data_IF_703597813384
#
_entry.id   IF_703597813384
#
_cell.length_a   1.000
_cell.length_b   1.000
_cell.length_c   1.000
_cell.angle_alpha   90.00
_cell.angle_beta   90.00
_cell.angle_gamma   90.00
#
_symmetry.space_group_name_H-M   'P 1'
#
loop_
_entity.id
_entity.type
_entity.pdbx_description
1 polymer ?
#
# COMPACT_ATOMS: atom_id res chain seq x y z
N UNK A 1 10.14 -3.96 5.00
CA UNK A 1 10.08 -5.65 4.53
C UNK A 1 10.40 -6.26 4.60
N UNK A 2 11.77 -6.71 4.48
CA UNK A 2 12.62 -7.30 4.62
C UNK A 2 12.72 -8.42 5.77
N UNK A 3 13.15 -7.38 6.75
CA UNK A 3 13.62 -7.92 8.38
C UNK A 3 12.36 -8.43 8.87
N UNK A 4 10.97 -8.57 8.81
CA UNK A 4 10.30 -8.90 9.41
C UNK A 4 9.74 -10.21 8.79
N UNK A 5 9.58 -10.26 7.68
CA UNK A 5 9.85 -11.26 6.28
C UNK A 5 10.96 -12.34 7.06
N UNK A 6 12.00 -12.11 7.53
CA UNK A 6 12.89 -12.83 7.80
C UNK A 6 12.63 -13.88 8.99
N UNK A 7 12.16 -12.89 9.82
CA UNK A 7 12.05 -13.57 11.32
C UNK A 7 10.15 -14.21 11.16
N UNK A 8 9.60 -14.02 10.19
CA UNK A 8 8.65 -14.49 10.14
C UNK A 8 8.98 -15.87 9.23
N UNK A 9 9.99 -16.04 8.27
CA UNK A 9 10.40 -17.53 7.99
C UNK A 9 11.13 -18.29 8.81
N UNK A 10 12.00 -17.68 9.56
CA UNK A 10 13.23 -18.91 10.75
C UNK A 10 12.37 -19.00 11.46
N UNK A 11 11.08 -18.25 11.54
CA UNK A 11 10.22 -18.82 12.71
C UNK A 11 9.90 -19.75 12.69
N UNK A 12 9.00 -19.85 11.45
CA UNK A 12 8.29 -20.71 10.86
C UNK A 12 9.22 -21.99 10.93
N UNK A 13 10.45 -22.02 10.43
CA UNK A 13 11.42 -23.06 9.88
C UNK A 13 11.62 -23.75 11.88
N UNK A 14 12.30 -22.89 12.53
CA UNK A 14 13.16 -23.36 13.39
C UNK A 14 12.08 -23.82 14.63
N UNK A 15 10.36 -23.48 14.73
CA UNK A 15 9.83 -24.24 15.58
C UNK A 15 9.69 -23.36 17.12
N UNK A 16 11.07 -22.32 17.06
CA UNK A 16 11.12 -21.45 18.59
C UNK A 16 10.12 -20.32 18.75
N UNK A 17 9.76 -20.91 20.23
CA UNK A 17 8.56 -19.98 20.50
C UNK A 17 9.25 -18.54 20.53
N UNK A 18 10.31 -18.61 21.17
CA UNK A 18 10.72 -17.13 21.63
C UNK A 18 10.89 -16.56 20.15
N UNK A 19 11.49 -16.79 19.04
CA UNK A 19 11.28 -16.23 17.41
C UNK A 19 10.03 -15.99 17.09
N UNK A 20 8.76 -16.76 17.20
CA UNK A 20 7.37 -16.37 17.16
C UNK A 20 7.05 -15.56 17.69
N UNK A 21 7.17 -15.34 19.04
CA UNK A 21 7.02 -14.61 19.64
C UNK A 21 7.62 -12.77 19.62
N UNK A 22 8.36 -12.31 18.94
CA UNK A 22 9.34 -11.57 18.92
C UNK A 22 8.71 -10.75 17.42
N UNK A 23 8.40 -11.80 16.43
CA UNK A 23 7.98 -11.86 15.50
C UNK A 23 6.26 -11.12 15.26
N UNK A 24 5.46 -11.65 16.24
CA UNK A 24 4.23 -11.08 16.92
C UNK A 24 4.47 -10.01 17.45
N UNK A 25 4.91 -9.53 18.27
CA UNK A 25 5.00 -8.03 19.22
C UNK A 25 5.94 -7.35 17.79
N UNK A 26 6.63 -7.58 17.14
CA UNK A 26 6.52 -6.62 16.40
C UNK A 26 5.33 -6.27 15.11
N UNK A 27 4.18 -7.30 14.52
CA UNK A 27 3.26 -7.06 14.82
C UNK A 27 2.20 -6.03 15.33
N UNK A 28 2.44 -6.41 15.86
CA UNK A 28 1.32 -5.70 17.40
C UNK A 28 1.86 -4.04 16.77
N UNK A 29 3.37 -4.08 17.27
CA UNK A 29 3.58 -2.87 16.97
C UNK A 29 3.39 -1.94 15.52
N UNK A 30 3.57 -2.55 14.70
CA UNK A 30 3.55 -1.98 13.53
C UNK A 30 1.75 -1.50 12.84
N UNK A 31 0.62 -2.33 13.50
CA UNK A 31 -0.36 -2.42 13.40
C UNK A 31 -0.44 -1.27 14.42
N UNK A 32 -0.38 -0.76 15.36
CA UNK A 32 -0.42 0.57 16.67
C UNK A 32 0.61 1.74 15.46
N UNK A 33 1.17 1.79 14.75
CA UNK A 33 1.92 2.84 13.82
C UNK A 33 0.93 3.04 12.69
N UNK A 34 0.14 1.80 12.16
CA UNK A 34 -0.09 1.78 11.05
C UNK A 34 -2.35 2.58 11.43
N UNK A 35 -2.99 2.08 12.62
CA UNK A 35 -3.90 2.89 13.41
C UNK A 35 -3.64 4.19 13.80
N UNK A 36 -2.37 4.38 14.12
CA UNK A 36 -1.31 5.96 14.31
C UNK A 36 -1.74 6.58 13.11
N UNK A 37 -1.15 6.35 12.38
CA UNK A 37 -1.05 6.90 10.76
C UNK A 37 -2.10 6.69 10.27
N UNK A 38 -3.21 6.29 10.27
CA UNK A 38 -4.63 6.15 9.13
C UNK A 38 -5.01 7.22 10.28
N UNK A 39 -5.35 7.56 11.45
CA UNK A 39 -5.87 8.22 12.41
C UNK A 39 -5.01 9.89 12.05
N UNK A 40 -4.32 9.98 12.05
CA UNK A 40 -3.28 11.05 11.67
C UNK A 40 -3.18 11.59 9.98
N UNK A 41 -3.96 10.72 8.97
CA UNK A 41 -3.85 11.17 7.94
C UNK A 41 -4.86 11.57 7.72
N UNK A 42 -5.85 10.84 8.47
CA UNK A 42 -7.50 11.28 8.02
C UNK A 42 -7.21 13.08 8.51
N UNK A 43 -6.89 13.21 9.68
CA UNK A 43 -7.23 14.53 10.36
C UNK A 43 -6.54 15.29 9.38
N UNK A 44 -5.56 14.89 9.48
CA UNK A 44 -4.04 15.94 8.05
C UNK A 44 -4.42 15.84 6.53
N UNK A 45 -5.55 15.51 6.12
CA UNK A 45 -5.95 14.85 4.71
C UNK A 45 -4.89 15.76 3.75
N UNK A 46 -5.24 17.10 4.22
CA UNK A 46 -4.95 18.39 2.83
C UNK A 46 -3.68 18.80 2.95
N UNK A 47 -3.11 18.03 4.19
CA UNK A 47 -1.51 18.27 4.51
C UNK A 47 -0.98 16.95 3.68
N UNK A 48 -1.32 15.77 3.84
CA UNK A 48 -1.19 14.54 2.86
C UNK A 48 -1.00 14.74 1.24
N UNK A 49 -2.26 15.38 0.95
CA UNK A 49 -2.60 15.84 -0.34
C UNK A 49 -1.51 17.04 -1.03
N UNK A 50 -0.89 17.73 -0.25
CA UNK A 50 0.18 18.66 -0.83
C UNK A 50 1.45 17.94 -0.68
N UNK A 51 1.79 17.03 0.07
CA UNK A 51 3.10 16.14 0.64
C UNK A 51 3.15 15.34 -0.68
N UNK A 52 1.69 14.60 -1.82
CA UNK A 52 1.71 13.91 -2.92
C UNK A 52 1.87 14.99 -3.85
N UNK A 53 1.16 15.69 -4.43
CA UNK A 53 1.09 16.90 -5.14
C UNK A 53 2.79 17.50 -5.07
N UNK A 54 3.22 17.56 -4.34
CA UNK A 54 5.22 18.10 -4.29
C UNK A 54 5.82 17.28 -4.83
N UNK A 55 5.71 15.73 -4.52
CA UNK A 55 6.16 14.27 -4.91
C UNK A 55 5.89 13.96 -6.01
N UNK A 56 4.63 14.05 -6.71
CA UNK A 56 4.46 14.25 -7.82
C UNK A 56 5.07 15.26 -9.08
N UNK A 57 5.05 16.73 -8.51
CA UNK A 57 5.92 17.77 -9.25
C UNK A 57 7.46 17.33 -9.42
N UNK A 58 7.76 16.96 -8.46
CA UNK A 58 8.82 16.07 -8.62
C UNK A 58 9.95 15.26 -9.30
N UNK A 59 8.80 13.77 -9.45
CA UNK A 59 9.11 13.25 -10.12
C UNK A 59 8.65 13.33 -11.79
N UNK A 60 7.38 14.71 -12.13
CA UNK A 60 7.17 15.18 -13.03
C UNK A 60 8.65 15.58 -13.95
N UNK A 61 8.98 16.94 -13.09
CA UNK A 61 10.01 17.58 -13.30
C UNK A 61 11.34 16.89 -13.45
N UNK A 62 11.52 15.58 -12.81
CA UNK A 62 12.85 14.59 -12.73
C UNK A 62 12.75 14.00 -14.47
N UNK A 63 11.58 13.36 -14.83
CA UNK A 63 10.95 12.73 -15.58
C UNK A 63 10.81 13.46 -16.88
N UNK A 64 11.19 14.97 -17.16
CA UNK A 64 10.99 15.62 -18.49
C UNK A 64 12.51 16.19 -18.16
N UNK A 65 13.02 16.37 -17.43
CA UNK A 65 14.91 16.84 -17.73
C UNK A 65 15.71 16.01 -18.03
N UNK A 66 15.27 14.44 -17.09
CA UNK A 66 16.41 13.94 -17.52
C UNK A 66 15.95 12.57 -18.01
N UNK A 67 16.37 12.55 -19.43
CA UNK A 67 15.75 11.62 -20.26
C UNK A 67 16.00 9.33 -19.87
N UNK A 68 17.17 9.64 -19.00
CA UNK A 68 17.84 8.43 -18.52
C UNK A 68 16.46 7.89 -17.69
N UNK A 69 16.02 8.72 -16.80
CA UNK A 69 15.50 8.65 -15.44
C UNK A 69 13.77 7.80 -15.47
N UNK A 70 14.40 6.48 -15.91
CA UNK A 70 13.39 5.55 -16.48
C UNK A 70 12.49 5.53 -15.22
N UNK A 71 13.07 5.51 -14.30
CA UNK A 71 12.23 5.15 -12.65
C UNK A 71 11.47 6.13 -12.63
N UNK A 72 11.67 7.39 -12.48
CA UNK A 72 10.75 8.68 -12.35
C UNK A 72 9.87 8.70 -13.62
N UNK A 73 10.03 8.47 -14.91
CA UNK A 73 9.30 8.28 -15.69
C UNK A 73 7.66 6.76 -15.65
N UNK A 74 8.23 5.88 -15.17
CA UNK A 74 7.76 4.59 -14.46
C UNK A 74 6.67 5.12 -14.14
N UNK A 75 6.69 5.94 -12.59
CA UNK A 75 5.90 6.55 -11.58
C UNK A 75 5.21 7.25 -12.17
N UNK A 76 5.93 8.45 -13.16
CA UNK A 76 4.60 9.18 -13.90
C UNK A 76 3.66 9.20 -14.69
N UNK A 77 3.81 7.51 -15.05
CA UNK A 77 3.47 6.83 -16.21
C UNK A 77 2.37 6.47 -15.23
N UNK A 78 2.27 5.63 -14.59
CA UNK A 78 1.46 4.94 -13.30
C UNK A 78 0.27 5.78 -12.60
N UNK A 79 0.86 7.06 -12.30
CA UNK A 79 -0.20 8.15 -11.86
C UNK A 79 -0.80 8.76 -13.13
N UNK A 80 -0.19 9.01 -13.87
CA UNK A 80 -1.25 9.57 -15.14
C UNK A 80 -2.42 8.37 -15.62
N UNK A 81 -2.14 7.32 -15.48
CA UNK A 81 -3.03 6.22 -16.13
C UNK A 81 -3.78 5.92 -15.21
N UNK A 82 -3.57 5.93 -13.47
CA UNK A 82 -4.42 5.53 -12.45
C UNK A 82 -5.71 7.28 -12.53
N UNK A 83 -4.67 8.25 -12.73
CA UNK A 83 -5.46 9.10 -12.20
C UNK A 83 -6.49 9.45 -13.77
N UNK A 84 -5.98 9.48 -14.82
CA UNK A 84 -5.93 9.74 -15.59
C UNK A 84 -6.30 11.07 -16.28
N UNK A 85 -5.20 11.08 -15.46
CA UNK A 85 -4.36 12.94 -15.82
C UNK A 85 -3.03 12.89 -16.87
N UNK A 86 -2.65 14.08 -17.02
CA UNK A 86 -1.61 13.77 -17.33
C UNK A 86 -1.09 15.44 -17.32
N UNK A 87 0.31 15.98 -16.45
CA UNK A 87 0.29 17.12 -15.66
C UNK A 87 0.59 17.59 -14.49
N UNK A 88 0.79 18.72 -14.04
CA UNK A 88 0.93 18.93 -13.14
C UNK A 88 -0.06 20.45 -12.89
N UNK A 89 -0.24 21.19 -14.05
CA UNK A 89 -0.85 22.47 -14.92
C UNK A 89 -1.05 22.06 -16.24
N UNK A 90 -1.68 22.84 -16.83
CA UNK A 90 -2.47 22.81 -18.08
C UNK A 90 -1.19 22.93 -19.07
N UNK A 91 -0.20 24.61 -18.82
CA UNK A 91 1.31 24.17 -19.91
C UNK A 91 2.08 23.27 -19.16
N UNK A 92 2.04 22.34 -18.04
CA UNK A 92 2.78 21.33 -18.16
C UNK A 92 2.42 20.07 -18.58
N UNK A 93 1.52 19.77 -18.66
CA UNK A 93 0.62 18.66 -19.67
C UNK A 93 0.82 19.01 -21.02
N UNK A 94 0.93 20.36 -21.77
CA UNK A 94 0.89 20.32 -23.16
C UNK A 94 2.60 20.14 -23.02
N UNK A 95 3.24 20.82 -22.33
CA UNK A 95 5.25 20.04 -22.39
C UNK A 95 5.12 18.66 -22.39
N UNK A 96 4.74 17.95 -21.64
CA UNK A 96 4.80 16.74 -21.37
C UNK A 96 4.19 16.09 -22.84
N UNK A 97 2.99 16.05 -22.86
CA UNK A 97 2.34 15.98 -23.79
C UNK A 97 3.20 16.01 -25.28
N UNK A 98 3.79 17.13 -25.42
CA UNK A 98 4.99 17.59 -26.84
C UNK A 98 5.99 17.06 -26.46
N UNK A 99 6.74 17.09 -25.47
CA UNK A 99 8.24 16.30 -25.70
C UNK A 99 8.10 15.02 -24.90
N UNK A 100 7.19 14.04 -24.40
CA UNK A 100 7.00 12.83 -23.97
C UNK A 100 5.74 12.07 -24.08
N UNK A 101 5.21 12.28 -25.22
CA UNK A 101 3.88 11.90 -25.66
C UNK A 101 3.68 9.98 -25.05
N UNK A 102 4.56 9.46 -25.09
CA UNK A 102 4.47 8.07 -24.43
C UNK A 102 4.21 8.06 -22.70
N UNK A 103 4.03 9.38 -21.97
CA UNK A 103 3.82 9.74 -20.24
C UNK A 103 2.53 9.81 -20.27
N UNK A 104 1.62 9.76 -21.29
CA UNK A 104 0.11 10.10 -20.93
C UNK A 104 -0.63 9.32 -21.61
N UNK A 105 -1.84 8.93 -20.76
CA UNK A 105 -2.87 7.85 -21.34
C UNK A 105 -2.66 7.56 -22.65
N UNK A 106 -2.76 6.48 -23.41
CA UNK A 106 -2.99 6.55 -25.22
C UNK A 106 -4.26 6.73 -25.48
N UNK A 107 -5.17 7.39 -25.49
CA UNK A 107 -6.35 8.46 -26.46
C UNK A 107 -6.49 9.62 -26.34
N UNK A 108 -5.67 10.36 -25.22
CA UNK A 108 -5.63 11.44 -25.49
C UNK A 108 -4.85 12.68 -26.67
N UNK A 109 -5.61 13.00 -27.48
CA UNK A 109 -4.61 14.19 -28.27
C UNK A 109 -4.78 15.52 -27.27
N UNK A 110 -3.68 16.44 -27.97
CA UNK A 110 -3.20 17.61 -26.63
C UNK A 110 -4.06 17.94 -26.43
N UNK A 111 -5.43 18.59 -27.20
CA UNK A 111 -6.05 19.29 -26.82
C UNK A 111 -7.17 18.41 -25.14
N UNK A 112 -7.84 17.65 -25.66
CA UNK A 112 -8.06 16.56 -24.27
C UNK A 112 -7.29 16.75 -23.14
N UNK A 113 -6.07 16.66 -23.32
CA UNK A 113 -5.05 16.92 -22.32
C UNK A 113 -5.28 18.22 -21.34
N UNK A 114 -5.41 18.98 -22.09
CA UNK A 114 -5.32 20.64 -21.83
C UNK A 114 -7.19 21.25 -21.02
N UNK A 115 -8.16 20.27 -22.13
CA UNK A 115 -9.35 20.11 -21.19
C UNK A 115 -9.51 19.44 -20.28
N UNK A 116 -8.82 18.18 -19.99
CA UNK A 116 -8.85 17.68 -18.88
C UNK A 116 -8.29 18.25 -17.19
N UNK A 117 -9.16 17.60 -16.48
CA UNK A 117 -8.96 17.80 -15.01
C UNK A 117 -7.27 17.77 -14.74
N UNK A 118 -6.36 18.88 -14.05
CA UNK A 118 -5.05 18.43 -13.94
C UNK A 118 -5.01 17.49 -13.11
N UNK A 119 -3.70 16.76 -12.67
CA UNK A 119 -3.58 15.81 -11.71
C UNK A 119 -3.60 16.09 -10.28
N UNK A 120 -3.29 17.60 -10.02
CA UNK A 120 -3.18 18.42 -8.62
C UNK A 120 -4.86 18.23 -8.19
N UNK A 121 -5.69 18.36 -9.52
CA UNK A 121 -7.30 18.91 -8.91
C UNK A 121 -7.49 16.86 -9.11
N UNK A 122 -7.17 16.04 -9.45
CA UNK A 122 -7.78 14.53 -9.28
C UNK A 122 -7.48 13.63 -7.92
N UNK A 123 -5.54 14.73 -7.31
CA UNK A 123 -4.99 14.40 -6.44
C UNK A 123 -5.86 15.10 -5.36
N UNK A 124 -6.44 15.91 -4.86
CA UNK A 124 -7.30 16.71 -4.33
C UNK A 124 -8.72 15.82 -4.03
N UNK A 125 -9.60 15.73 -5.17
CA UNK A 125 -10.85 14.43 -5.05
C UNK A 125 -10.87 13.38 -4.17
N UNK A 126 -9.57 12.49 -4.84
CA UNK A 126 -8.98 11.39 -4.23
C UNK A 126 -9.07 11.76 -2.83
N UNK A 127 -8.34 12.52 -2.18
CA UNK A 127 -7.82 12.67 -0.71
C UNK A 127 -9.58 13.41 -0.15
N UNK A 128 -10.48 14.18 -0.60
CA UNK A 128 -10.99 14.84 -0.22
C UNK A 128 -12.89 14.31 -0.22
N UNK A 129 -12.98 13.55 -1.59
CA UNK A 129 -14.33 13.16 -2.25
C UNK A 129 -14.09 11.27 -2.03
N UNK A 130 -13.45 10.76 -2.22
CA UNK A 130 -12.72 9.30 -2.89
C UNK A 130 -11.98 8.65 -1.51
N UNK A 131 -11.48 9.41 -0.25
CA UNK A 131 -11.16 8.76 1.11
C UNK A 131 -11.87 7.51 1.20
N UNK A 132 -13.08 7.83 0.58
CA UNK A 132 -13.87 6.02 1.61
C UNK A 132 -13.64 5.20 0.47
N UNK A 133 -13.25 5.32 -0.47
CA UNK A 133 -12.79 4.27 -1.55
C UNK A 133 -12.01 3.49 -1.43
N UNK A 134 -10.79 4.50 -0.34
CA UNK A 134 -9.58 3.64 -0.01
C UNK A 134 -9.78 2.96 1.00
N UNK A 135 -10.75 3.58 1.85
CA UNK A 135 -11.30 2.84 3.31
C UNK A 135 -11.35 1.62 3.08
N UNK A 136 -12.76 1.66 1.76
CA UNK A 136 -13.31 0.03 1.42
C UNK A 136 -12.37 -0.58 1.22
N UNK A 137 -11.36 -0.22 0.16
CA UNK A 137 -10.33 -1.20 -0.40
C UNK A 137 -9.80 -1.50 1.12
N UNK A 138 -9.10 -1.06 1.56
CA UNK A 138 -8.79 -1.65 2.46
C UNK A 138 -9.23 -2.73 3.67
N UNK A 139 -10.40 -2.49 3.72
CA UNK A 139 -11.96 -3.34 4.76
C UNK A 139 -11.75 -4.49 3.82
N UNK A 140 -11.98 -4.29 2.13
CA UNK A 140 -12.43 -5.78 1.59
C UNK A 140 -10.99 -6.42 1.68
N UNK A 141 -9.74 -6.34 1.27
CA UNK A 141 -8.52 -7.09 1.42
C UNK A 141 -8.37 -7.45 2.88
N UNK A 142 -8.83 -6.23 3.71
CA UNK A 142 -8.59 -7.45 5.63
C UNK A 142 -9.62 -8.66 4.97
N UNK A 143 -10.81 -8.72 5.15
CA UNK A 143 -11.94 -9.07 5.28
C UNK A 143 -11.52 -10.83 4.35
N UNK A 144 -11.09 -10.86 3.13
CA UNK A 144 -10.92 -11.49 1.87
C UNK A 144 -9.37 -12.45 2.29
N UNK A 145 -8.23 -11.52 3.24
CA UNK A 145 -7.35 -12.24 4.26
C UNK A 145 -7.92 -13.19 5.52
N UNK A 146 -8.61 -12.61 6.13
CA UNK A 146 -9.85 -13.37 7.15
C UNK A 146 -9.86 -14.31 6.84
N UNK A 147 -10.64 -14.58 5.97
CA UNK A 147 -11.31 -15.80 5.31
C UNK A 147 -10.30 -16.82 4.43
N UNK A 148 -9.24 -16.65 4.05
CA UNK A 148 -7.79 -17.17 3.69
C UNK A 148 -7.21 -17.75 5.05
N UNK A 149 -6.91 -16.97 5.62
CA UNK A 149 -6.42 -17.57 7.28
C UNK A 149 -7.46 -19.08 7.84
N UNK A 150 -8.80 -18.53 7.85
CA UNK A 150 -9.10 -19.95 7.91
C UNK A 150 -9.31 -21.17 7.12
N UNK A 151 -8.77 -21.09 6.35
CA UNK A 151 -8.71 -22.29 5.32
C UNK A 151 -7.07 -22.27 5.51
N UNK A 152 -6.26 -22.08 6.13
CA UNK A 152 -4.68 -22.48 5.92
C UNK A 152 -4.58 -23.70 7.34
N UNK A 153 -5.44 -23.66 8.45
CA UNK A 153 -5.45 -24.72 9.28
C UNK A 153 -6.25 -25.78 8.73
N UNK A 154 -6.44 -26.46 7.37
CA UNK A 154 -6.65 -27.65 6.53
C UNK A 154 -5.41 -28.45 5.92
N UNK A 155 -4.29 -27.74 5.68
CA UNK A 155 -3.28 -28.42 5.41
C UNK A 155 -2.99 -28.52 3.82
N UNK A 156 -3.41 -27.51 3.03
CA UNK A 156 -3.22 -27.19 1.81
C UNK A 156 -1.96 -26.25 1.04
N UNK A 157 -1.64 -26.77 0.26
CA UNK A 157 -0.02 -25.68 -0.17
C UNK A 157 -0.51 -24.33 -0.87
N UNK A 158 0.53 -23.33 0.09
CA UNK A 158 0.36 -22.03 -0.33
C UNK A 158 0.36 -21.55 -1.88
N UNK A 159 0.22 -20.15 -1.80
CA UNK A 159 1.14 -19.44 -2.07
C UNK A 159 0.58 -17.65 -1.13
N UNK A 160 1.64 -17.41 -0.50
CA UNK A 160 2.62 -15.74 -0.73
C UNK A 160 1.46 -14.19 -0.81
N UNK A 161 0.24 -14.52 -0.07
CA UNK A 161 -0.57 -13.27 0.33
C UNK A 161 -0.94 -13.32 1.48
N UNK A 162 0.07 -13.37 2.59
CA UNK A 162 -0.45 -12.91 4.53
C UNK A 162 0.05 -11.24 4.71
N UNK A 163 0.39 -10.53 3.84
CA UNK A 163 0.26 -8.90 3.89
C UNK A 163 -0.53 -7.76 4.13
N UNK A 164 -1.74 -8.10 3.55
CA UNK A 164 -2.81 -7.05 4.26
C UNK A 164 -4.23 -7.32 4.66
N UNK A 165 -3.76 -7.18 5.85
CA UNK A 165 -5.19 -7.56 7.08
C UNK A 165 -4.87 -6.57 7.96
N UNK A 166 -6.66 -6.05 8.27
CA UNK A 166 -6.40 -5.02 9.31
C UNK A 166 -6.07 -5.70 11.08
N UNK A 167 -4.53 -5.29 11.33
CA UNK A 167 -4.10 -6.09 11.57
C UNK A 167 -4.45 -6.88 13.55
N UNK A 168 -5.78 -5.93 13.53
CA UNK A 168 -6.41 -6.01 15.30
C UNK A 168 -7.03 -7.80 15.23
N UNK A 169 -7.61 -8.11 14.30
CA UNK A 169 -8.04 -9.01 14.23
C UNK A 169 -7.71 -10.70 14.19
N UNK A 170 -6.25 -10.79 13.37
CA UNK A 170 -5.48 -11.98 13.06
C UNK A 170 -4.56 -11.74 14.29
N UNK A 171 -4.32 -11.14 14.88
CA UNK A 171 -3.15 -10.70 15.53
C UNK A 171 -3.95 -12.10 17.06
N UNK A 172 -5.02 -11.47 17.15
CA UNK A 172 -5.78 -11.92 18.30
C UNK A 172 -6.09 -13.36 18.24
N UNK A 173 -6.45 -13.93 16.95
CA UNK A 173 -6.37 -15.90 16.97
C UNK A 173 -5.35 -16.46 16.37
N UNK A 174 -4.32 -15.78 16.33
CA UNK A 174 -2.88 -16.04 16.03
C UNK A 174 -2.33 -16.29 17.78
N UNK A 175 -2.42 -15.77 18.36
CA UNK A 175 -2.11 -15.85 19.35
C UNK A 175 -2.97 -16.86 19.96
N UNK A 176 -4.28 -16.69 20.01
CA UNK A 176 -4.82 -17.43 20.78
C UNK A 176 -4.25 -18.95 20.30
N UNK A 177 -4.18 -19.36 19.11
CA UNK A 177 -3.81 -20.26 18.66
C UNK A 177 -2.50 -20.80 19.01
N UNK A 178 -1.91 -20.00 19.14
CA UNK A 178 -0.38 -20.02 19.52
C UNK A 178 -0.14 -20.46 20.88
N UNK A 179 -0.96 -20.08 21.30
CA UNK A 179 -1.03 -20.28 23.38
C UNK A 179 -1.66 -21.32 23.49
N UNK A 180 -2.44 -21.44 23.13
CA UNK A 180 -3.63 -22.74 22.96
C UNK A 180 -2.36 -23.78 22.61
N UNK A 181 -1.60 -24.13 21.28
CA UNK A 181 -0.89 -25.05 20.99
C UNK A 181 0.26 -25.57 21.73
N UNK A 182 0.77 -23.96 22.52
CA UNK A 182 1.95 -24.26 23.27
C UNK A 182 1.23 -24.57 25.20
N UNK A 183 0.27 -23.83 24.90
CA UNK A 183 -0.45 -24.99 26.39
C UNK A 183 -1.06 -26.17 26.71
N UNK A 184 -1.34 -26.58 25.02
CA UNK A 184 -1.54 -28.02 25.31
C UNK A 184 -0.43 -28.71 25.07
N UNK A 185 1.31 -28.48 24.24
CA UNK A 185 1.91 -29.37 24.53
C UNK A 185 3.25 -28.61 25.94
N UNK A 186 3.05 -28.02 26.70
CA UNK A 186 3.39 -27.91 27.79
C UNK A 186 2.87 -28.97 29.19
N UNK A 187 1.42 -28.91 28.75
CA UNK A 187 0.56 -30.49 29.61
C UNK A 187 0.84 -31.53 29.21
N UNK A 188 1.68 -31.68 27.28
CA UNK A 188 1.92 -33.10 27.68
C UNK A 188 3.05 -33.77 27.92
N UNK A 189 3.86 -32.80 28.61
CA UNK A 189 5.39 -32.82 29.56
C UNK A 189 5.34 -33.31 30.26
N UNK A 190 4.17 -33.04 31.39
CA UNK A 190 4.08 -33.42 32.58
C UNK A 190 2.88 -35.16 33.03
#
# INVERSE_FOLDING_TARGET
MMFVGFLGCYGAIQESQCLLGTFFTCLVILFACEVAAGIWGFVNKDQIAKDVKQFYDQALQQAIVDDDASNAKAVVKTFHETLNCCGSSSLSAITTSMLKNSLCPSGSTVISNVLKEDCHQKIDDLFSGKLYLIGIAAIVVAVIMVRAGAASARGGPSPALALTVPPSLQIFEMILSMVLCCGIRNSSVY
#
